data_IF_155174687519
#
_entry.id   IF_155174687519
#
_cell.length_a   1.000
_cell.length_b   1.000
_cell.length_c   1.000
_cell.angle_alpha   90.00
_cell.angle_beta   90.00
_cell.angle_gamma   90.00
#
_symmetry.space_group_name_H-M   'P 1'
#
loop_
_entity.id
_entity.type
_entity.pdbx_description
1 polymer ?
#
# COMPACT_ATOMS: atom_id res chain seq x y z
N UNK A 1 -3.43 -2.34 8.59
CA UNK A 1 -2.80 -1.58 10.33
C UNK A 1 -2.65 -0.43 10.07
N UNK A 2 -1.90 0.30 9.54
CA UNK A 2 -1.13 1.43 9.98
C UNK A 2 -2.03 2.59 9.59
N UNK A 3 -3.23 3.00 8.71
CA UNK A 3 -4.46 3.64 8.90
C UNK A 3 -5.04 3.57 10.57
N UNK A 4 -5.03 2.96 10.93
CA UNK A 4 -5.44 2.94 12.52
C UNK A 4 -4.24 3.10 13.52
N UNK A 5 -3.28 2.76 13.76
CA UNK A 5 -1.84 2.15 14.30
C UNK A 5 -0.91 3.55 14.18
N UNK A 6 -1.17 4.07 12.64
CA UNK A 6 -0.04 4.84 12.19
C UNK A 6 1.26 4.26 11.68
N UNK A 7 2.22 4.50 10.68
CA UNK A 7 3.55 3.91 10.60
C UNK A 7 4.43 3.96 11.31
N UNK A 8 4.91 2.83 11.48
CA UNK A 8 6.61 2.98 12.33
C UNK A 8 7.69 2.63 11.45
N UNK A 9 8.89 3.25 11.23
CA UNK A 9 10.03 2.68 10.83
C UNK A 9 10.39 1.88 10.47
N UNK A 10 10.67 0.68 9.80
CA UNK A 10 11.50 -0.85 10.20
C UNK A 10 12.19 -0.89 11.18
N UNK A 11 13.55 0.08 11.35
CA UNK A 11 14.27 -0.19 12.12
C UNK A 11 13.78 -0.20 13.77
N UNK A 12 12.79 0.97 14.20
CA UNK A 12 12.37 0.58 15.32
C UNK A 12 11.69 -0.37 15.09
N UNK A 13 10.79 -0.82 14.77
CA UNK A 13 9.09 -2.20 14.86
C UNK A 13 10.25 -3.44 14.83
N UNK A 14 11.89 -3.69 14.60
CA UNK A 14 12.63 -4.82 14.95
C UNK A 14 12.80 -4.93 16.40
N UNK A 15 13.02 -3.43 17.24
CA UNK A 15 12.63 -3.93 18.16
C UNK A 15 11.72 -3.54 19.39
N UNK A 16 10.66 -3.46 18.55
CA UNK A 16 9.32 -3.89 19.37
C UNK A 16 8.40 -4.56 18.76
N UNK A 17 8.92 -6.02 19.02
CA UNK A 17 7.66 -6.84 18.27
C UNK A 17 6.51 -7.09 18.95
N UNK A 18 6.37 -6.46 19.82
CA UNK A 18 4.21 -6.12 20.44
C UNK A 18 3.86 -5.21 20.07
N UNK A 19 4.77 -4.21 18.80
CA UNK A 19 3.88 -3.65 17.88
C UNK A 19 3.77 -4.73 16.71
N UNK A 20 4.48 -4.95 16.10
CA UNK A 20 4.02 -5.95 15.30
C UNK A 20 3.33 -6.88 15.49
N UNK A 21 3.14 -7.77 16.69
CA UNK A 21 2.33 -8.68 17.09
C UNK A 21 0.82 -7.70 17.37
N UNK A 22 0.66 -6.41 17.46
CA UNK A 22 -0.93 -5.87 17.48
C UNK A 22 -1.10 -5.10 15.72
N UNK A 23 -0.03 -4.72 15.28
CA UNK A 23 -0.47 -4.75 13.43
C UNK A 23 -0.78 -5.79 12.83
N UNK A 24 -0.85 -6.64 13.74
CA UNK A 24 -1.00 -8.41 12.93
C UNK A 24 -2.68 -8.64 13.43
N UNK A 25 -2.85 -8.43 14.87
CA UNK A 25 -4.26 -8.22 15.12
C UNK A 25 -5.25 -7.42 14.50
N UNK A 26 -4.59 -6.11 14.04
CA UNK A 26 -5.65 -5.21 13.47
C UNK A 26 -5.78 -5.93 12.10
N UNK A 27 -4.48 -6.15 11.42
CA UNK A 27 -4.91 -7.14 9.91
C UNK A 27 -5.34 -7.60 10.11
N UNK A 28 -5.71 -8.59 10.62
CA UNK A 28 -6.47 -10.15 10.97
C UNK A 28 -8.02 -9.50 11.08
N UNK A 29 -8.41 -8.22 12.12
CA UNK A 29 -9.66 -8.25 12.34
C UNK A 29 -10.17 -7.33 10.97
N UNK A 30 -9.01 -6.24 10.05
CA UNK A 30 -9.42 -5.91 9.00
C UNK A 30 -9.80 -6.96 7.77
N UNK A 31 -8.85 -8.03 7.85
CA UNK A 31 -9.31 -9.39 6.76
C UNK A 31 -10.73 -9.72 7.01
N UNK A 32 -10.78 -10.33 8.38
CA UNK A 32 -12.13 -10.91 8.51
C UNK A 32 -13.17 -9.77 8.08
N UNK A 33 -13.49 -8.59 8.55
CA UNK A 33 -14.75 -7.46 8.24
C UNK A 33 -14.36 -7.81 6.53
N UNK A 34 -13.70 -7.82 5.58
CA UNK A 34 -13.92 -7.25 4.57
C UNK A 34 -13.90 -8.55 3.44
N UNK A 35 -13.74 -9.64 4.06
CA UNK A 35 -13.50 -11.02 3.68
C UNK A 35 -12.32 -11.50 2.98
N UNK A 36 -10.86 -10.48 3.44
CA UNK A 36 -9.82 -10.43 2.81
C UNK A 36 -9.03 -12.35 2.81
N UNK A 37 -8.00 -12.32 1.66
CA UNK A 37 -7.46 -13.50 2.12
C UNK A 37 -5.58 -13.06 1.79
N UNK A 38 -4.92 -12.97 2.88
CA UNK A 38 -3.49 -12.53 2.79
C UNK A 38 -2.88 -13.90 2.95
N UNK A 39 -3.35 -15.01 2.61
CA UNK A 39 -2.53 -16.08 2.91
C UNK A 39 -1.86 -16.11 1.60
N UNK A 40 -1.64 -15.68 0.41
CA UNK A 40 -0.68 -15.24 -0.20
C UNK A 40 -0.20 -14.04 -0.68
N UNK A 41 0.86 -13.64 -0.19
CA UNK A 41 1.46 -12.27 0.02
C UNK A 41 1.62 -12.08 -1.29
N UNK A 42 2.49 -12.30 -1.82
CA UNK A 42 3.36 -12.60 -2.94
C UNK A 42 2.74 -11.68 -4.06
N UNK A 43 1.91 -11.76 -4.53
CA UNK A 43 0.98 -10.98 -5.67
C UNK A 43 0.95 -9.44 -5.01
N UNK A 44 0.59 -9.39 -3.84
CA UNK A 44 0.55 -7.66 -3.18
C UNK A 44 1.66 -7.35 -2.79
N UNK A 45 3.09 -8.21 -2.52
CA UNK A 45 4.04 -7.45 -2.37
C UNK A 45 4.80 -6.79 -4.07
N UNK A 46 4.39 -7.73 -4.88
CA UNK A 46 4.61 -7.41 -5.94
C UNK A 46 3.88 -6.33 -6.55
N UNK A 47 2.59 -5.92 -6.14
CA UNK A 47 1.80 -4.64 -6.96
C UNK A 47 2.30 -3.38 -5.65
N UNK A 48 2.92 -3.61 -4.72
CA UNK A 48 3.42 -2.53 -3.91
C UNK A 48 5.20 -2.03 -4.33
N UNK A 49 6.01 -2.99 -4.63
CA UNK A 49 6.77 -2.77 -5.82
C UNK A 49 7.26 -2.26 -6.38
N UNK A 50 5.68 -2.50 -7.70
CA UNK A 50 5.37 -2.12 -8.89
C UNK A 50 5.19 -0.53 -8.46
N UNK A 51 4.01 -0.03 -7.77
CA UNK A 51 3.43 1.29 -7.46
C UNK A 51 4.96 2.20 -6.68
N UNK A 52 5.09 1.15 -5.92
CA UNK A 52 6.94 2.51 -5.15
C UNK A 52 7.71 2.37 -6.74
N UNK A 53 7.72 1.86 -7.52
CA UNK A 53 8.80 2.16 -8.57
C UNK A 53 8.00 3.03 -9.83
N UNK A 54 6.42 3.18 -9.49
CA UNK A 54 6.10 3.92 -10.51
C UNK A 54 6.19 5.26 -9.91
N UNK A 55 5.64 5.66 -8.44
CA UNK A 55 5.84 6.64 -8.16
C UNK A 55 7.12 7.53 -7.59
N UNK A 56 8.01 6.64 -7.46
CA UNK A 56 9.63 6.93 -7.15
C UNK A 56 9.89 7.69 -8.95
N UNK A 57 9.51 7.38 -10.36
CA UNK A 57 9.38 7.88 -11.57
C UNK A 57 9.19 9.18 -11.53
N UNK A 58 7.64 9.24 -10.47
CA UNK A 58 6.94 10.04 -11.35
C UNK A 58 6.95 11.35 -10.53
N UNK A 59 6.78 11.28 -8.97
CA UNK A 59 6.60 11.91 -7.89
C UNK A 59 7.62 12.43 -6.99
N UNK A 60 8.57 11.65 -7.30
CA UNK A 60 10.04 11.52 -6.22
C UNK A 60 10.89 12.87 -7.33
N UNK A 61 11.61 13.26 -6.68
CA UNK A 61 12.90 14.46 -7.04
C UNK A 61 14.32 13.56 -7.75
N UNK A 62 14.18 13.54 -9.06
CA UNK A 62 15.15 13.06 -9.52
C UNK A 62 16.38 12.49 -8.95
N UNK A 63 16.90 11.05 -8.23
CA UNK A 63 17.65 11.23 -7.68
C UNK A 63 19.29 9.84 -8.71
N UNK A 64 19.99 9.60 -8.62
CA UNK A 64 20.77 9.22 -9.01
C UNK A 64 20.96 7.65 -7.91
N UNK A 65 20.42 8.10 -6.69
CA UNK A 65 20.31 6.96 -5.80
C UNK A 65 19.87 5.45 -6.17
N UNK A 66 20.13 4.18 -6.83
CA UNK A 66 19.83 3.36 -6.51
C UNK A 66 19.00 2.84 -5.35
N UNK A 67 18.14 2.10 -5.54
CA UNK A 67 17.15 1.35 -4.54
C UNK A 67 17.16 0.04 -4.89
N UNK A 68 18.08 -0.51 -4.34
CA UNK A 68 18.20 -2.24 -4.55
C UNK A 68 17.32 -3.15 -4.79
N UNK A 69 16.12 -2.79 -4.05
CA UNK A 69 14.80 -3.37 -4.16
C UNK A 69 14.10 -3.68 -4.97
N UNK A 70 14.21 -2.06 -6.08
CA UNK A 70 13.36 -2.13 -7.11
C UNK A 70 13.68 -2.44 -8.49
N UNK A 71 15.58 -3.24 -8.17
CA UNK A 71 16.12 -3.72 -9.12
C UNK A 71 15.42 -4.83 -9.86
N UNK A 72 15.04 -4.80 -11.40
CA UNK A 72 14.32 -5.61 -12.24
C UNK A 72 12.89 -5.56 -12.33
N UNK A 73 12.44 -4.33 -11.25
CA UNK A 73 10.61 -3.50 -11.34
C UNK A 73 11.08 -2.77 -12.14
N UNK A 74 9.71 -3.06 -13.16
CA UNK A 74 8.85 -2.10 -14.40
C UNK A 74 8.04 -1.44 -13.55
N UNK A 75 8.34 0.23 -13.62
CA UNK A 75 7.01 1.23 -13.57
C UNK A 75 6.12 0.42 -13.98
N UNK A 76 5.07 0.98 -13.76
CA UNK A 76 3.20 1.22 -14.69
C UNK A 76 3.68 2.00 -16.10
N UNK A 77 3.36 1.88 -17.02
CA UNK A 77 3.37 2.16 -18.04
C UNK A 77 2.64 3.87 -18.59
N UNK A 78 1.57 3.82 -17.66
CA UNK A 78 1.04 5.02 -17.25
C UNK A 78 2.04 5.74 -16.34
N UNK A 79 1.78 7.53 -16.53
CA UNK A 79 1.63 8.81 -15.43
C UNK A 79 1.09 8.73 -14.66
N UNK A 80 1.85 8.88 -13.60
CA UNK A 80 0.87 9.46 -12.03
C UNK A 80 0.49 10.87 -12.34
N UNK A 81 -0.38 11.37 -12.07
CA UNK A 81 -1.02 12.75 -12.29
C UNK A 81 -1.38 13.13 -10.60
N UNK A 82 -0.37 13.92 -10.07
CA UNK A 82 -0.17 14.37 -8.73
C UNK A 82 -2.35 14.98 -8.16
N UNK A 83 -2.72 14.56 -7.30
CA UNK A 83 -3.77 14.71 -7.00
C UNK A 83 -3.94 15.30 -5.76
N UNK A 84 -5.01 15.70 -5.35
CA UNK A 84 -5.40 16.61 -3.93
C UNK A 84 -5.90 15.33 -3.10
N UNK A 85 -5.65 15.09 -1.53
CA UNK A 85 -6.15 14.13 -0.96
C UNK A 85 -7.67 14.06 -0.89
N UNK A 86 -8.68 14.97 -1.15
CA UNK A 86 -10.02 14.58 -1.36
C UNK A 86 -10.26 13.85 -2.97
N UNK A 87 -9.81 14.03 -3.96
CA UNK A 87 -9.43 13.11 -5.17
C UNK A 87 -9.28 11.97 -4.89
N UNK A 88 -7.73 11.79 -4.33
CA UNK A 88 -7.39 10.33 -4.36
C UNK A 88 -8.22 9.68 -3.31
N UNK A 89 -8.65 10.08 -2.17
CA UNK A 89 -10.19 9.42 -1.64
C UNK A 89 -11.09 8.91 -2.53
N UNK A 90 -11.67 9.40 -3.31
CA UNK A 90 -12.72 9.58 -4.25
C UNK A 90 -12.47 8.17 -5.19
N UNK A 91 -11.14 8.47 -6.03
CA UNK A 91 -10.47 7.56 -6.77
C UNK A 91 -10.69 6.24 -6.01
N UNK A 92 -9.74 6.26 -4.88
CA UNK A 92 -9.61 5.10 -4.13
C UNK A 92 -11.23 4.08 -3.89
N UNK A 93 -12.33 5.12 -3.12
CA UNK A 93 -13.11 4.85 -3.00
C UNK A 93 -14.15 4.29 -3.60
N UNK A 94 -13.77 4.53 -5.23
CA UNK A 94 -14.23 3.93 -6.61
C UNK A 94 -13.75 2.39 -6.93
N UNK A 95 -12.45 2.64 -7.11
CA UNK A 95 -11.57 1.41 -7.44
C UNK A 95 -11.83 0.23 -6.43
N UNK A 96 -12.11 0.58 -5.09
CA UNK A 96 -12.37 -0.37 -4.17
C UNK A 96 -14.33 -0.98 -4.16
N UNK A 97 -14.84 -0.14 -4.67
CA UNK A 97 -16.09 -0.83 -5.11
C UNK A 97 -16.51 -1.43 -6.02
N UNK A 98 -15.79 -0.78 -7.33
CA UNK A 98 -15.42 -1.75 -8.52
C UNK A 98 -14.92 -3.49 -8.32
N UNK A 99 -13.95 -3.18 -7.26
CA UNK A 99 -13.05 -4.37 -7.26
C UNK A 99 -13.59 -5.52 -6.10
N UNK A 100 -14.30 -5.00 -4.99
CA UNK A 100 -15.04 -5.99 -4.24
C UNK A 100 -16.32 -6.40 -4.09
N UNK A 101 -16.95 -5.64 -5.34
CA UNK A 101 -18.34 -5.72 -5.57
C UNK A 101 -19.00 -5.22 -4.06
N UNK A 102 -18.58 -4.94 -3.22
CA UNK A 102 -19.23 -4.21 -2.07
C UNK A 102 -19.64 -2.75 -2.32
N UNK A 103 -20.95 -2.48 -2.84
CA UNK A 103 -21.74 -0.97 -3.53
C UNK A 103 -21.05 0.11 -1.89
N UNK A 104 -20.44 0.83 -2.07
CA UNK A 104 -20.55 1.72 -0.74
C UNK A 104 -21.72 2.33 -0.89
N UNK A 105 -22.59 2.15 0.41
CA UNK A 105 -23.37 3.09 0.91
C UNK A 105 -22.73 4.55 0.91
N UNK A 106 -23.99 5.32 0.17
CA UNK A 106 -23.66 6.93 0.29
C UNK A 106 -23.80 7.44 1.74
#
# INVERSE_FOLDING_TARGET
AESYLGDMVKPLKVLLPEFSALEDKVSAIIAATYGLDFSDYAPIKQADLIALATEKRDLMPHSAERWAYLDGIAPLPGIIDAMGPAEAKQRFLHAFAQLSGLGLAA
#
